data_IF_111186164769
#
_entry.id   IF_111186164769
#
_cell.length_a   1.000
_cell.length_b   1.000
_cell.length_c   1.000
_cell.angle_alpha   90.00
_cell.angle_beta   90.00
_cell.angle_gamma   90.00
#
_symmetry.space_group_name_H-M   'P 1'
#
loop_
_entity.id
_entity.type
_entity.pdbx_description
1 polymer ?
#
# COMPACT_ATOMS: atom_id res chain seq x y z
N UNK A 1 9.42 12.86 -22.90
CA UNK A 1 9.66 11.52 -22.21
C UNK A 1 9.07 11.16 -21.46
N UNK A 2 7.75 10.45 -21.49
CA UNK A 2 6.76 10.24 -20.55
C UNK A 2 7.26 9.85 -19.81
N UNK A 3 7.08 10.57 -18.16
CA UNK A 3 7.29 10.21 -17.13
C UNK A 3 6.81 8.66 -16.79
N UNK A 4 7.08 7.45 -16.53
CA UNK A 4 6.28 6.49 -16.08
C UNK A 4 5.67 6.64 -14.77
N UNK A 5 4.14 6.19 -14.56
CA UNK A 5 3.71 6.57 -13.41
C UNK A 5 4.33 5.91 -12.37
N UNK A 6 3.92 6.73 -10.78
CA UNK A 6 4.52 6.57 -10.09
C UNK A 6 3.41 5.52 -9.59
N UNK A 7 3.89 3.99 -9.26
CA UNK A 7 3.42 2.88 -8.74
C UNK A 7 3.31 3.05 -7.18
N UNK A 8 2.23 2.83 -6.37
CA UNK A 8 2.12 2.86 -5.30
C UNK A 8 1.45 1.35 -4.65
N UNK A 9 2.59 0.55 -3.89
CA UNK A 9 2.32 -0.88 -3.51
C UNK A 9 1.11 -0.52 -2.15
N UNK A 10 -0.26 -0.79 -2.28
CA UNK A 10 -0.78 -0.94 -1.15
C UNK A 10 -1.67 -2.14 -0.53
N UNK A 11 -1.81 -2.11 0.54
CA UNK A 11 -2.78 -3.28 1.17
C UNK A 11 -4.33 -3.07 0.64
N UNK A 12 -5.16 -3.80 0.65
CA UNK A 12 -6.30 -3.84 -0.05
C UNK A 12 -7.56 -3.28 1.04
N UNK A 13 -7.35 -3.66 2.35
CA UNK A 13 -8.22 -2.75 3.39
C UNK A 13 -8.32 -1.60 3.11
N UNK A 14 -9.85 -1.04 3.24
CA UNK A 14 -10.02 0.02 3.71
C UNK A 14 -9.16 1.01 4.30
N UNK A 15 -8.83 1.01 5.60
CA UNK A 15 -7.05 1.89 6.06
C UNK A 15 -6.16 2.06 5.09
N UNK A 16 -5.65 0.83 4.48
CA UNK A 16 -4.59 1.09 3.50
C UNK A 16 -4.55 1.93 2.99
N UNK A 17 -6.17 1.30 2.10
CA UNK A 17 -6.53 2.13 0.50
C UNK A 17 -6.61 3.55 0.82
N UNK A 18 -6.90 4.32 2.12
CA UNK A 18 -7.22 5.81 2.68
C UNK A 18 -6.23 6.20 2.69
N UNK A 19 -4.95 5.43 3.01
CA UNK A 19 -4.06 5.99 3.84
C UNK A 19 -2.87 6.27 2.30
N UNK A 20 -2.89 5.01 1.40
CA UNK A 20 -2.43 5.33 0.16
C UNK A 20 -2.93 6.66 -1.15
N UNK A 21 -4.04 6.56 -0.56
CA UNK A 21 -4.56 8.11 -1.17
C UNK A 21 -4.76 9.30 -0.81
N UNK A 22 -4.44 9.46 0.80
CA UNK A 22 -4.12 10.28 1.39
C UNK A 22 -2.73 10.65 0.85
N UNK A 23 -1.75 10.30 0.99
CA UNK A 23 -0.20 10.54 0.22
C UNK A 23 -0.12 10.54 -0.80
N UNK A 24 -1.20 9.81 -1.56
CA UNK A 24 -0.85 10.51 -3.15
C UNK A 24 -1.57 11.71 -3.47
N UNK A 25 -2.51 11.92 -2.56
CA UNK A 25 -3.26 13.39 -2.91
C UNK A 25 -1.87 14.68 -2.25
N UNK A 26 -1.15 13.99 -1.28
CA UNK A 26 -0.23 15.41 -0.99
C UNK A 26 0.84 14.91 -2.21
N UNK A 27 1.14 14.16 -3.23
CA UNK A 27 2.08 14.14 -4.18
C UNK A 27 1.47 14.92 -5.05
N UNK A 28 0.35 14.41 -5.43
CA UNK A 28 0.03 15.14 -6.87
C UNK A 28 -0.57 16.69 -6.39
N UNK A 29 -0.68 17.34 -5.06
CA UNK A 29 -0.88 18.62 -4.95
C UNK A 29 0.57 19.22 -5.01
N UNK A 30 1.93 18.83 -4.50
CA UNK A 30 3.08 19.08 -4.68
C UNK A 30 3.23 19.12 -6.18
N UNK A 31 2.64 17.91 -6.95
CA UNK A 31 3.45 17.72 -8.23
C UNK A 31 2.06 17.50 -9.30
N UNK A 32 1.75 18.42 -9.75
CA UNK A 32 0.05 18.17 -10.72
C UNK A 32 0.69 17.01 -11.51
N UNK A 33 0.90 17.15 -12.51
CA UNK A 33 1.71 16.27 -13.35
C UNK A 33 2.06 14.63 -13.32
N UNK A 34 2.30 14.73 -11.76
CA UNK A 34 2.42 13.34 -11.29
C UNK A 34 1.41 12.42 -11.12
N UNK A 35 1.83 11.19 -12.47
CA UNK A 35 0.45 9.87 -11.97
C UNK A 35 0.81 9.21 -11.45
N UNK A 36 -0.56 8.61 -10.55
CA UNK A 36 -0.21 7.90 -9.42
C UNK A 36 -1.35 6.40 -9.66
N UNK A 37 -0.30 5.19 -9.85
CA UNK A 37 -1.13 4.33 -10.06
C UNK A 37 -0.85 3.40 -8.92
N UNK A 38 -2.35 2.57 -8.18
CA UNK A 38 -2.37 2.15 -7.04
C UNK A 38 -2.21 0.24 -7.46
N UNK A 39 -1.62 0.11 -7.09
CA UNK A 39 -1.20 -1.55 -6.99
C UNK A 39 -1.37 -2.20 -5.73
N UNK A 40 -2.63 -2.88 -5.55
CA UNK A 40 -3.23 -3.63 -4.17
C UNK A 40 -2.26 -4.82 -4.30
N UNK A 41 -1.62 -5.05 -3.11
CA UNK A 41 -0.83 -6.60 -2.74
C UNK A 41 -1.65 -7.34 -1.34
N UNK A 42 -1.39 -8.31 -1.21
CA UNK A 42 -1.98 -9.17 -0.37
C UNK A 42 -0.36 -9.84 0.54
N UNK A 43 -0.50 -9.77 1.84
CA UNK A 43 0.32 -10.31 2.79
C UNK A 43 0.09 -11.33 3.29
N UNK A 44 0.98 -12.22 4.01
CA UNK A 44 0.67 -13.11 4.61
C UNK A 44 -0.25 -13.01 5.82
N UNK A 45 -0.30 -12.11 6.83
CA UNK A 45 -0.63 -11.78 7.59
C UNK A 45 -2.45 -11.30 6.75
N UNK A 46 -2.76 -10.85 5.54
CA UNK A 46 -4.44 -10.92 4.93
C UNK A 46 -5.03 -12.34 5.30
N UNK A 47 -3.75 -13.18 4.46
CA UNK A 47 -4.15 -14.27 4.10
C UNK A 47 -4.97 -15.30 5.41
N UNK A 48 -3.73 -15.26 6.72
CA UNK A 48 -3.63 -15.98 7.89
C UNK A 48 -4.16 -14.89 8.87
N UNK A 49 -5.34 -14.95 8.85
CA UNK A 49 -6.58 -14.25 10.09
C UNK A 49 -6.94 -15.29 10.93
N UNK A 50 -6.97 -16.20 11.24
CA UNK A 50 -6.91 -17.64 12.13
C UNK A 50 -5.83 -17.50 13.04
N UNK A 51 -4.21 -16.97 12.87
CA UNK A 51 -3.20 -17.46 13.77
C UNK A 51 -3.07 -15.84 14.38
N UNK A 52 -2.73 -15.67 15.73
CA UNK A 52 -1.91 -14.71 16.03
C UNK A 52 -0.67 -14.10 15.52
N UNK A 53 -0.49 -13.20 15.12
CA UNK A 53 0.32 -12.07 14.94
C UNK A 53 1.59 -12.41 15.97
N UNK A 54 1.50 -12.93 16.70
CA UNK A 54 3.14 -13.41 17.83
C UNK A 54 3.37 -14.46 17.16
N UNK A 55 2.46 -15.69 16.53
CA UNK A 55 3.01 -17.06 16.23
C UNK A 55 3.73 -16.89 14.31
N UNK A 56 3.44 -15.84 14.18
CA UNK A 56 3.55 -15.74 12.90
C UNK A 56 4.91 -14.73 12.23
N UNK A 57 6.09 -14.99 13.26
CA UNK A 57 7.50 -14.49 13.84
C UNK A 57 7.59 -13.10 13.73
N UNK A 58 6.30 -12.47 14.12
CA UNK A 58 6.70 -10.97 14.95
C UNK A 58 7.20 -9.89 13.85
N UNK A 59 7.84 -9.85 13.00
CA UNK A 59 8.48 -9.11 11.77
C UNK A 59 7.82 -9.08 10.43
N UNK A 60 7.46 -8.46 9.82
CA UNK A 60 6.77 -8.20 8.29
C UNK A 60 6.02 -8.91 7.98
N UNK A 61 4.87 -8.91 9.40
CA UNK A 61 3.87 -9.70 8.97
C UNK A 61 2.83 -8.77 7.59
N UNK A 62 2.79 -7.70 7.80
CA UNK A 62 1.91 -6.81 6.93
C UNK A 62 3.00 -6.24 5.86
N UNK A 63 4.44 -6.33 5.91
CA UNK A 63 5.25 -5.78 4.81
C UNK A 63 6.51 -6.65 4.69
N UNK A 64 6.58 -6.69 3.33
CA UNK A 64 7.61 -7.88 3.03
C UNK A 64 8.70 -7.44 1.80
#
# INVERSE_FOLDING_TARGET
MTASPLRVATRSSALAMWQAHHVASLLTTADPSLEVTFVPVTTRADVRLDVPIAEMGGKGVFAK
#
